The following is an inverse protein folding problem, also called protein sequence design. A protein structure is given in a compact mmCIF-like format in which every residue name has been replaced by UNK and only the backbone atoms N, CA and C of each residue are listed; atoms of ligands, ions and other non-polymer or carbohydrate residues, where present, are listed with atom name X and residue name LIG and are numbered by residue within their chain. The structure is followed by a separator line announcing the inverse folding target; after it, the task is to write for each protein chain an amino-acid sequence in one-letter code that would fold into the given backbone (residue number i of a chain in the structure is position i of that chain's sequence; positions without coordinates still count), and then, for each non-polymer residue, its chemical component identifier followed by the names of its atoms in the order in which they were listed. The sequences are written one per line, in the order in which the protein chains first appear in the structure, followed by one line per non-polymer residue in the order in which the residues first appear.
data_IF_431880092449
#
_entry.id   IF_431880092449
#
_cell.length_a   1.000
_cell.length_b   1.000
_cell.length_c   1.000
_cell.angle_alpha   90.00
_cell.angle_beta   90.00
_cell.angle_gamma   90.00
#
_symmetry.space_group_name_H-M   'P 1'
#
loop_
_entity.id
_entity.type
_entity.pdbx_description
1 polymer ?
#
# COMPACT_ATOMS: atom_id res chain seq x y z
N UNK A 1 -66.18 34.67 65.65
CA UNK A 1 -65.96 34.10 67.23
C UNK A 1 -64.59 34.39 67.15
N UNK A 2 -63.97 33.94 68.62
CA UNK A 2 -62.59 33.49 68.55
C UNK A 2 -61.84 33.20 67.32
N UNK A 3 -60.58 32.93 67.63
CA UNK A 3 -59.95 34.30 68.16
C UNK A 3 -58.04 34.15 67.25
N UNK A 4 -57.63 35.33 67.79
CA UNK A 4 -55.83 35.62 67.58
C UNK A 4 -55.18 33.96 68.54
N UNK A 5 -53.90 34.01 67.97
CA UNK A 5 -52.92 33.22 68.80
C UNK A 5 -51.60 34.47 67.99
N UNK A 6 -51.47 35.41 68.35
CA UNK A 6 -50.09 36.29 68.23
C UNK A 6 -48.87 35.48 69.19
N UNK A 7 -47.62 35.59 69.30
CA UNK A 7 -46.52 36.72 68.12
C UNK A 7 -45.54 36.61 68.24
N UNK A 8 -44.32 37.50 67.97
CA UNK A 8 -43.24 38.09 68.16
C UNK A 8 -41.73 36.87 68.07
N UNK A 9 -41.04 37.51 68.19
CA UNK A 9 -40.00 39.12 67.51
C UNK A 9 -39.00 38.69 67.19
N UNK A 10 -37.97 39.74 66.59
CA UNK A 10 -36.64 40.03 66.51
C UNK A 10 -35.47 39.00 65.68
N UNK A 11 -34.71 39.57 65.39
CA UNK A 11 -33.83 40.93 65.58
C UNK A 11 -33.31 41.18 64.13
N UNK A 12 -33.29 41.98 62.97
CA UNK A 12 -32.55 43.43 63.02
C UNK A 12 -30.91 43.02 63.44
N UNK A 13 -30.11 43.50 62.22
CA UNK A 13 -29.86 44.77 61.72
C UNK A 13 -29.28 44.47 60.03
N UNK A 14 -29.63 44.98 58.97
CA UNK A 14 -30.13 46.63 58.25
C UNK A 14 -28.62 46.09 57.81
N UNK A 15 -28.51 46.82 55.99
CA UNK A 15 -27.48 47.15 55.50
C UNK A 15 -27.52 47.40 54.13
N UNK A 16 -28.17 48.84 53.68
CA UNK A 16 -28.55 49.26 52.42
C UNK A 16 -27.65 48.44 51.54
N UNK A 17 -27.70 47.91 49.96
CA UNK A 17 -28.81 47.89 48.87
C UNK A 17 -27.96 49.37 48.05
N UNK A 18 -27.75 49.19 46.77
CA UNK A 18 -28.82 49.67 46.09
C UNK A 18 -28.13 48.76 44.40
N UNK A 19 -29.28 47.68 43.81
CA UNK A 19 -28.82 47.82 41.99
C UNK A 19 -28.10 46.78 41.52
N UNK A 20 -27.81 45.75 40.63
CA UNK A 20 -28.38 45.99 39.13
C UNK A 20 -29.25 44.79 39.02
N UNK A 21 -30.44 45.17 38.64
CA UNK A 21 -31.72 44.38 37.48
C UNK A 21 -31.12 42.68 37.20
N UNK A 22 -31.97 41.87 37.37
CA UNK A 22 -31.73 40.73 36.62
C UNK A 22 -32.92 39.86 36.56
N UNK A 23 -33.27 39.56 35.60
CA UNK A 23 -34.78 38.89 35.18
C UNK A 23 -35.73 37.73 35.53
N UNK A 24 -36.97 37.72 35.47
CA UNK A 24 -37.56 36.70 35.52
C UNK A 24 -39.54 37.43 34.29
N UNK A 25 -39.88 36.05 33.91
CA UNK A 25 -41.04 35.71 33.44
C UNK A 25 -40.75 36.20 32.08
N UNK A 26 -41.56 35.82 31.13
CA UNK A 26 -41.90 34.22 30.65
C UNK A 26 -42.79 34.08 29.70
N UNK A 27 -42.56 33.84 28.24
CA UNK A 27 -43.00 33.56 27.23
C UNK A 27 -42.56 31.85 26.78
N UNK A 28 -44.04 30.97 26.75
CA UNK A 28 -44.05 29.76 25.88
C UNK A 28 -44.07 30.41 24.76
N UNK A 29 -42.65 30.19 23.93
CA UNK A 29 -42.58 30.12 22.73
C UNK A 29 -43.00 28.43 22.28
N UNK A 30 -43.42 28.07 21.29
CA UNK A 30 -43.45 26.48 20.98
C UNK A 30 -42.01 26.29 20.69
N UNK A 31 -41.82 24.75 21.37
CA UNK A 31 -40.60 24.37 21.05
C UNK A 31 -40.73 23.54 19.51
N UNK A 32 -40.08 24.91 18.58
CA UNK A 32 -39.88 24.11 16.77
C UNK A 32 -39.30 23.20 17.15
N UNK A 33 -39.46 21.90 17.63
CA UNK A 33 -38.93 20.94 16.94
C UNK A 33 -38.25 20.45 15.85
N UNK A 34 -36.93 20.47 15.97
CA UNK A 34 -36.63 20.41 14.44
C UNK A 34 -36.19 19.34 13.99
N UNK A 35 -37.30 19.17 12.61
CA UNK A 35 -37.72 18.21 11.49
C UNK A 35 -36.13 17.79 11.12
N UNK A 36 -35.46 17.08 11.68
CA UNK A 36 -34.27 17.05 11.39
C UNK A 36 -34.95 16.15 9.44
N UNK A 37 -35.12 16.11 9.04
CA UNK A 37 -35.30 15.73 7.09
C UNK A 37 -34.26 14.63 7.80
N UNK A 38 -34.63 13.21 7.43
CA UNK A 38 -33.60 12.33 7.33
C UNK A 38 -33.40 12.28 5.94
N UNK A 39 -31.51 12.56 5.83
CA UNK A 39 -31.19 12.47 4.60
C UNK A 39 -31.15 11.88 4.32
N UNK A 40 -32.07 11.69 2.67
CA UNK A 40 -32.15 11.29 1.25
C UNK A 40 -30.97 10.40 1.06
N UNK A 41 -31.01 8.71 1.18
CA UNK A 41 -29.41 8.32 0.92
C UNK A 41 -28.84 7.83 -0.28
N UNK A 42 -29.50 8.79 -1.08
CA UNK A 42 -29.23 8.86 -2.47
C UNK A 42 -28.02 10.36 -2.40
N UNK A 43 -28.48 11.05 -1.41
CA UNK A 43 -27.14 12.21 -1.64
C UNK A 43 -26.31 12.49 -0.25
N UNK A 44 -24.99 12.67 -0.71
CA UNK A 44 -23.80 13.00 0.08
C UNK A 44 -24.02 14.11 0.96
N UNK A 45 -24.31 14.08 2.13
CA UNK A 45 -24.45 14.52 3.18
C UNK A 45 -22.32 15.40 3.16
N UNK A 46 -23.00 17.02 3.21
CA UNK A 46 -21.71 17.68 3.00
C UNK A 46 -20.40 17.31 4.27
N UNK A 47 -21.02 17.59 5.28
CA UNK A 47 -20.10 17.23 6.64
C UNK A 47 -20.06 15.34 7.22
N UNK A 48 -20.40 14.75 5.78
CA UNK A 48 -20.12 13.40 6.51
C UNK A 48 -18.53 13.34 6.29
N UNK A 49 -17.85 12.27 6.80
CA UNK A 49 -16.08 11.69 6.92
C UNK A 49 -16.16 10.06 6.69
N UNK A 50 -15.89 9.82 5.86
CA UNK A 50 -15.26 8.23 5.54
C UNK A 50 -13.87 8.10 6.01
N UNK A 51 -13.17 7.02 5.62
CA UNK A 51 -11.86 5.81 5.76
C UNK A 51 -11.42 5.28 4.86
N UNK A 52 -10.18 5.53 4.36
CA UNK A 52 -9.74 4.57 3.38
C UNK A 52 -8.67 3.74 3.92
N UNK A 53 -9.07 2.41 3.82
CA UNK A 53 -8.22 1.32 4.26
C UNK A 53 -7.17 0.56 3.10
N UNK A 54 -6.02 0.92 3.59
CA UNK A 54 -5.59 0.69 2.45
C UNK A 54 -4.71 -0.94 2.78
N UNK A 55 -4.74 -2.03 2.05
CA UNK A 55 -4.74 -3.16 1.94
C UNK A 55 -2.98 -3.27 1.33
N UNK A 56 -1.89 -3.71 1.51
CA UNK A 56 -1.06 -3.49 0.75
C UNK A 56 -0.19 -5.50 0.66
N UNK A 57 0.03 -5.41 -0.33
CA UNK A 57 0.49 -6.85 -0.86
C UNK A 57 2.03 -6.81 -1.92
N UNK A 58 2.53 -7.67 -1.89
CA UNK A 58 3.82 -8.36 -2.82
C UNK A 58 2.86 -8.95 -3.82
N UNK A 59 3.20 -8.71 -5.27
CA UNK A 59 3.00 -9.69 -5.98
C UNK A 59 2.24 -9.17 -7.12
N UNK A 60 1.66 -9.67 -8.16
CA UNK A 60 1.58 -9.14 -9.43
C UNK A 60 -0.16 -8.98 -9.11
N UNK A 61 -0.85 -8.23 -9.87
CA UNK A 61 -2.30 -7.97 -9.86
C UNK A 61 -3.24 -9.39 -10.06
N UNK A 62 -4.42 -9.24 -8.58
CA UNK A 62 -5.00 -10.17 -8.83
C UNK A 62 -5.93 -10.46 -9.91
N UNK A 63 -6.56 -11.59 -10.30
CA UNK A 63 -7.99 -11.16 -11.33
C UNK A 63 -8.78 -10.72 -10.59
N UNK A 64 -9.14 -9.12 -11.34
CA UNK A 64 -10.50 -8.62 -11.10
C UNK A 64 -11.88 -9.64 -11.28
N UNK A 65 -12.18 -10.52 -11.81
CA UNK A 65 -13.49 -10.71 -11.90
C UNK A 65 -13.36 -11.76 -10.45
N UNK A 66 -12.88 -12.01 -9.89
CA UNK A 66 -12.83 -13.13 -8.58
C UNK A 66 -12.59 -12.11 -7.57
N UNK A 67 -11.45 -10.46 -7.75
CA UNK A 67 -11.45 -10.04 -6.80
C UNK A 67 -11.42 -8.64 -7.32
N UNK A 68 -12.46 -7.79 -7.45
CA UNK A 68 -12.72 -6.58 -7.96
C UNK A 68 -12.63 -5.50 -6.73
N UNK A 69 -11.72 -4.73 -7.33
CA UNK A 69 -11.16 -3.62 -6.78
C UNK A 69 -12.50 -2.48 -6.54
N UNK A 70 -13.26 -2.87 -5.95
CA UNK A 70 -15.23 -1.80 -5.91
C UNK A 70 -15.06 -0.96 -5.07
N UNK A 71 -14.11 -1.03 -4.01
CA UNK A 71 -14.14 -0.05 -2.86
C UNK A 71 -14.13 -1.52 -1.43
N UNK A 72 -14.93 -2.31 -1.70
CA UNK A 72 -14.91 -3.12 -0.65
C UNK A 72 -14.22 -4.06 -0.03
N UNK A 73 -14.63 -4.55 1.05
CA UNK A 73 -13.48 -5.43 1.68
C UNK A 73 -13.25 -6.76 0.97
N UNK A 74 -12.14 -7.53 0.65
CA UNK A 74 -12.04 -8.44 -0.32
C UNK A 74 -11.16 -9.50 0.28
N UNK A 75 -11.29 -11.24 0.64
CA UNK A 75 -10.50 -11.96 1.13
C UNK A 75 -9.75 -12.58 -0.22
N UNK A 76 -8.44 -11.67 0.30
CA UNK A 76 -7.43 -12.19 -1.23
C UNK A 76 -7.06 -13.42 -1.09
N UNK A 77 -6.48 -14.01 -2.03
CA UNK A 77 -6.13 -15.50 -1.96
C UNK A 77 -4.05 -15.45 -1.39
N UNK A 78 -4.21 -16.83 -1.06
CA UNK A 78 -2.95 -16.81 0.08
C UNK A 78 -1.56 -16.71 -1.17
N UNK A 79 -1.91 -16.33 -1.98
CA UNK A 79 -0.88 -15.38 -2.66
C UNK A 79 -0.39 -14.34 -2.60
N UNK A 80 -1.78 -13.62 -2.13
CA UNK A 80 -1.23 -12.11 -1.95
C UNK A 80 -0.78 -12.09 -1.05
N UNK A 81 0.66 -12.29 -0.60
CA UNK A 81 1.37 -12.09 0.85
C UNK A 81 1.38 -10.36 0.97
N UNK A 82 1.23 -10.15 2.06
CA UNK A 82 1.01 -8.53 2.93
C UNK A 82 1.86 -8.03 2.53
N UNK A 83 2.31 -7.18 2.65
CA UNK A 83 3.38 -6.16 2.52
C UNK A 83 3.76 -5.04 4.32
N UNK A 84 4.09 -5.16 5.04
CA UNK A 84 4.17 -4.25 5.95
C UNK A 84 5.06 -3.47 5.65
N UNK A 85 5.27 -2.04 6.84
CA UNK A 85 5.85 -0.67 6.69
C UNK A 85 5.49 0.55 5.78
N UNK A 86 4.60 -0.13 5.00
CA UNK A 86 4.64 0.79 4.04
C UNK A 86 3.58 2.19 4.46
N UNK A 87 4.55 3.45 3.83
CA UNK A 87 3.83 4.96 4.27
C UNK A 87 3.14 5.00 3.00
N UNK A 88 1.65 5.65 3.06
CA UNK A 88 1.32 6.62 2.49
C UNK A 88 1.14 7.76 2.55
N UNK A 89 0.82 9.12 1.80
CA UNK A 89 0.48 9.89 1.86
C UNK A 89 -1.34 9.88 1.11
N UNK A 90 -2.12 10.35 1.72
CA UNK A 90 -3.72 10.55 1.48
C UNK A 90 -4.04 12.40 0.93
N UNK A 91 -4.27 12.92 -0.42
CA UNK A 91 -4.35 14.40 -0.56
C UNK A 91 -5.80 14.20 -0.97
N UNK A 92 -6.46 15.11 -0.14
CA UNK A 92 -7.44 15.47 -0.94
C UNK A 92 -7.75 16.22 -1.86
N UNK A 93 -8.13 16.24 -3.01
CA UNK A 93 -7.82 16.96 -4.34
C UNK A 93 -8.62 18.33 -4.03
N UNK A 94 -8.05 19.52 -4.28
CA UNK A 94 -8.59 20.76 -4.03
C UNK A 94 -9.88 21.34 -5.30
N UNK A 95 -10.34 21.80 -5.43
CA UNK A 95 -11.74 22.23 -6.50
C UNK A 95 -12.74 21.36 -6.74
N UNK A 96 -12.70 19.86 -6.02
CA UNK A 96 -13.57 19.42 -6.50
C UNK A 96 -14.42 19.00 -5.02
N UNK A 97 -15.60 19.19 -5.02
CA UNK A 97 -17.35 18.63 -4.84
C UNK A 97 -18.17 17.64 -5.24
N UNK A 98 -17.91 16.93 -4.42
CA UNK A 98 -18.47 15.48 -4.40
C UNK A 98 -20.36 15.65 -4.36
N UNK A 99 -20.04 16.03 -3.42
CA UNK A 99 -21.95 16.97 -3.68
C UNK A 99 -22.73 17.42 -4.30
N UNK A 100 -21.95 18.13 -5.63
CA UNK A 100 -22.56 18.14 -6.87
C UNK A 100 -22.16 17.15 -7.88
N UNK A 101 -22.84 17.25 -8.76
CA UNK A 101 -22.41 16.66 -9.91
C UNK A 101 -21.44 17.23 -10.94
N UNK A 102 -21.44 18.57 -10.44
CA UNK A 102 -19.70 19.62 -11.50
C UNK A 102 -18.58 18.71 -10.93
N UNK A 103 -18.57 18.59 -9.35
CA UNK A 103 -17.58 17.84 -9.39
C UNK A 103 -17.29 16.41 -9.39
N UNK A 104 -18.74 15.72 -9.34
CA UNK A 104 -18.14 14.66 -10.45
C UNK A 104 -17.79 14.71 -11.38
N UNK A 105 -17.98 15.62 -12.64
CA UNK A 105 -17.38 15.77 -13.63
C UNK A 105 -15.95 16.41 -13.97
N UNK A 106 -15.59 17.23 -12.59
CA UNK A 106 -14.62 17.62 -12.23
C UNK A 106 -13.27 16.49 -11.49
N UNK A 107 -13.74 15.19 -11.03
CA UNK A 107 -13.21 14.15 -10.70
C UNK A 107 -13.01 13.23 -11.78
N UNK A 108 -13.57 13.16 -12.91
CA UNK A 108 -13.68 12.41 -14.10
C UNK A 108 -12.27 13.23 -14.94
N UNK A 109 -12.17 14.47 -14.74
CA UNK A 109 -11.37 14.86 -15.41
C UNK A 109 -9.70 14.72 -14.57
N UNK A 110 -9.51 13.73 -13.92
CA UNK A 110 -8.39 13.67 -13.67
C UNK A 110 -8.21 12.07 -13.72
N UNK A 111 -9.50 11.28 -13.90
CA UNK A 111 -9.05 9.85 -14.19
C UNK A 111 -7.70 9.03 -14.36
N UNK A 112 -7.04 9.85 -15.80
CA UNK A 112 -6.02 9.52 -16.18
C UNK A 112 -5.06 10.46 -16.70
N UNK A 113 -4.81 11.71 -15.34
CA UNK A 113 -4.27 12.89 -15.19
C UNK A 113 -3.89 13.20 -13.67
N UNK A 114 -3.33 12.03 -13.19
CA UNK A 114 -2.66 12.07 -11.80
C UNK A 114 -1.58 13.27 -11.24
N UNK A 115 -1.05 13.76 -12.58
CA UNK A 115 -0.60 14.60 -11.94
C UNK A 115 -0.87 15.93 -12.02
N UNK A 116 -2.17 16.42 -12.72
CA UNK A 116 -3.37 17.43 -12.41
C UNK A 116 -3.59 17.32 -11.40
N UNK A 117 -3.98 16.43 -10.76
CA UNK A 117 -4.63 15.84 -9.44
C UNK A 117 -3.75 16.18 -8.38
N UNK A 118 -2.52 16.13 -8.24
CA UNK A 118 -1.01 16.20 -7.63
C UNK A 118 -0.47 17.78 -8.11
N UNK A 119 -1.14 18.50 -8.99
CA UNK A 119 -1.04 19.70 -8.70
C UNK A 119 -1.80 20.39 -8.19
N UNK A 120 -3.11 20.42 -8.41
CA UNK A 120 -4.55 20.99 -7.26
C UNK A 120 -3.61 20.99 -5.51
N UNK A 121 -3.49 20.44 -5.27
CA UNK A 121 -2.87 19.84 -3.95
C UNK A 121 -3.84 19.31 -3.18
N UNK A 122 -4.14 20.32 -2.04
CA UNK A 122 -5.08 20.56 -0.84
C UNK A 122 -4.62 19.59 0.46
N UNK A 123 -5.99 19.41 1.40
CA UNK A 123 -5.38 18.51 2.48
C UNK A 123 -4.70 17.21 2.27
N UNK A 124 -3.06 17.21 3.40
CA UNK A 124 -2.36 15.68 2.96
C UNK A 124 -2.62 14.90 4.51
N UNK A 125 -3.18 14.01 4.52
CA UNK A 125 -3.02 12.78 5.39
C UNK A 125 -2.06 11.91 5.33
N UNK A 126 -1.14 11.39 6.18
CA UNK A 126 -0.15 10.59 6.10
C UNK A 126 -0.39 9.33 6.94
N UNK A 127 -0.55 8.36 6.71
CA UNK A 127 -0.67 6.53 7.15
C UNK A 127 0.41 6.63 8.00
N UNK A 128 0.08 5.51 9.26
CA UNK A 128 0.65 4.83 10.12
C UNK A 128 1.37 3.86 8.80
N UNK A 129 2.76 3.72 9.23
CA UNK A 129 3.38 2.21 8.23
C UNK A 129 2.22 0.82 8.51
N UNK A 130 1.96 0.32 7.11
CA UNK A 130 1.22 -0.75 7.02
C UNK A 130 2.00 -1.77 7.92
N UNK A 131 0.95 -2.84 8.47
CA UNK A 131 0.69 -3.47 9.49
C UNK A 131 1.26 -4.95 9.07
N UNK A 132 1.66 -5.73 9.82
CA UNK A 132 2.04 -7.76 9.45
C UNK A 132 1.17 -8.53 8.55
N UNK A 133 -0.13 -7.81 8.75
CA UNK A 133 -1.03 -7.84 7.48
C UNK A 133 -1.36 -7.16 6.76
N UNK A 134 0.11 -6.17 6.14
CA UNK A 134 -0.10 -5.48 4.93
C UNK A 134 -0.90 -4.10 5.28
N UNK A 135 -2.24 -4.00 6.22
CA UNK A 135 -2.96 -2.92 6.54
C UNK A 135 -2.68 -2.01 7.17
N UNK A 136 -3.20 -0.58 6.30
CA UNK A 136 -3.19 0.71 7.48
C UNK A 136 -4.62 1.09 6.41
N UNK A 137 -4.99 1.79 7.92
CA UNK A 137 -6.46 3.11 7.95
C UNK A 137 -6.48 4.20 7.85
N UNK A 138 -6.52 5.39 7.03
CA UNK A 138 -6.88 6.70 7.40
C UNK A 138 -8.37 7.31 7.44
N UNK A 139 -8.31 7.63 8.53
CA UNK A 139 -9.92 8.15 8.88
C UNK A 139 -10.17 9.64 8.99
N UNK A 140 -11.17 9.94 9.24
CA UNK A 140 -11.88 11.19 9.21
C UNK A 140 -11.39 12.47 8.18
N UNK A 141 -11.59 11.34 6.78
CA UNK A 141 -11.50 11.88 5.45
C UNK A 141 -12.74 13.04 5.22
N UNK A 142 -13.05 14.09 4.91
CA UNK A 142 -14.19 14.84 4.65
C UNK A 142 -14.20 14.43 2.93
N UNK A 143 -15.72 14.18 2.70
CA UNK A 143 -16.18 14.04 1.18
C UNK A 143 -15.41 14.21 0.15
N UNK A 144 -14.97 13.66 -0.99
CA UNK A 144 -13.65 14.69 -1.72
C UNK A 144 -13.03 13.49 -2.76
N UNK A 145 -12.75 13.59 -3.36
CA UNK A 145 -11.03 12.93 -4.45
C UNK A 145 -10.63 13.16 -3.42
N UNK A 146 -9.92 11.88 -3.67
CA UNK A 146 -7.95 11.69 -3.16
C UNK A 146 -7.18 11.04 -4.16
N UNK A 147 -6.25 11.91 -4.05
CA UNK A 147 -5.00 11.28 -4.21
C UNK A 147 -4.07 10.55 -4.01
N UNK A 148 -3.28 9.31 -3.79
CA UNK A 148 -3.24 8.52 -3.20
C UNK A 148 -1.63 7.70 -3.36
N UNK A 149 -0.82 8.67 -2.59
CA UNK A 149 0.72 8.07 -3.14
C UNK A 149 1.77 7.57 -2.13
N UNK A 150 2.60 6.47 -2.55
CA UNK A 150 3.09 5.45 -1.87
C UNK A 150 4.64 6.18 -0.96
N UNK A 151 4.30 6.91 -0.19
CA UNK A 151 5.51 7.74 0.16
C UNK A 151 6.96 6.81 0.41
N UNK A 152 6.71 5.92 1.20
CA UNK A 152 7.93 4.91 1.62
C UNK A 152 7.88 3.50 2.16
N UNK A 153 8.58 2.67 2.17
CA UNK A 153 8.64 1.18 2.42
C UNK A 153 9.53 0.75 3.09
N UNK A 154 9.06 1.09 4.67
CA UNK A 154 10.10 1.01 5.71
C UNK A 154 10.40 -0.40 6.56
N UNK A 155 11.27 -0.36 6.64
CA UNK A 155 12.06 -1.82 7.17
C UNK A 155 12.41 -1.28 8.85
N UNK A 156 12.10 -2.56 9.68
CA UNK A 156 12.00 -2.88 10.99
C UNK A 156 12.80 -1.98 11.88
N UNK A 157 14.12 -1.58 11.38
CA UNK A 157 15.18 -0.68 11.52
C UNK A 157 14.84 1.10 11.32
N UNK A 158 13.32 1.23 10.79
CA UNK A 158 12.95 2.59 10.49
C UNK A 158 14.02 3.01 8.96
N UNK A 159 15.14 2.15 8.10
CA UNK A 159 15.58 2.62 7.14
C UNK A 159 14.42 2.34 5.79
N UNK A 160 14.94 2.81 4.54
CA UNK A 160 13.83 2.81 3.52
C UNK A 160 14.49 1.15 2.54
N UNK A 161 13.39 0.44 1.90
CA UNK A 161 13.92 -1.24 1.85
C UNK A 161 13.86 -0.73 0.15
N UNK A 162 14.98 -0.45 -0.03
CA UNK A 162 15.81 -0.60 -1.31
C UNK A 162 15.40 -1.45 -2.55
N UNK A 163 15.07 -2.77 -1.95
CA UNK A 163 14.48 -3.94 -3.07
C UNK A 163 13.24 -3.84 -3.36
N UNK A 164 12.31 -3.11 -2.87
CA UNK A 164 10.63 -3.25 -3.30
C UNK A 164 10.55 -1.67 -4.04
N UNK A 165 10.36 -2.26 -5.60
CA UNK A 165 9.72 -1.00 -6.43
C UNK A 165 7.76 -0.40 -5.49
N UNK A 166 8.06 0.76 -5.52
CA UNK A 166 7.16 1.24 -5.03
C UNK A 166 5.42 1.49 -5.89
N UNK A 167 4.27 1.37 -5.85
CA UNK A 167 3.53 1.35 -6.31
C UNK A 167 3.23 2.34 -7.23
N UNK A 168 2.69 2.59 -8.55
CA UNK A 168 1.37 3.55 -8.88
C UNK A 168 0.18 4.35 -8.23
N UNK A 169 0.74 5.56 -8.38
CA UNK A 169 -0.37 6.76 -7.43
C UNK A 169 -1.97 5.85 -8.22
N UNK A 170 -2.76 6.18 -7.45
CA UNK A 170 -4.27 6.20 -8.05
C UNK A 170 -4.98 7.01 -6.91
N UNK A 171 -6.52 7.51 -7.86
CA UNK A 171 -7.44 7.74 -6.87
C UNK A 171 -8.90 7.38 -6.72
N UNK A 172 -9.40 7.61 -5.48
CA UNK A 172 -10.19 7.49 -4.62
C UNK A 172 -11.22 8.09 -4.37
N UNK A 173 -12.41 7.96 -4.51
CA UNK A 173 -13.25 8.87 -4.35
C UNK A 173 -14.24 8.37 -2.55
N UNK A 174 -14.48 9.53 -1.88
CA UNK A 174 -14.61 9.24 -0.91
C UNK A 174 -16.01 10.12 -0.42
N UNK A 175 -17.64 9.37 -0.74
CA UNK A 175 -17.59 7.99 -0.59
C UNK A 175 -17.93 7.55 -1.73
N UNK A 176 -17.91 6.18 -2.31
CA UNK A 176 -17.93 5.50 -3.36
C UNK A 176 -19.46 5.06 -3.24
N UNK A 177 -20.67 4.90 -4.70
CA UNK A 177 -21.30 3.89 -4.72
C UNK A 177 -21.32 2.71 -4.35
N UNK A 178 -22.12 1.86 -3.56
CA UNK A 178 -22.56 0.55 -2.96
C UNK A 178 -22.46 -0.07 -4.33
N UNK A 179 -21.50 -1.09 -4.48
CA UNK A 179 -21.15 -2.11 -5.99
C UNK A 179 -22.36 -3.51 -5.70
N UNK A 180 -23.09 -3.16 -4.63
CA UNK A 180 -24.71 -4.63 -4.60
C UNK A 180 -25.84 -4.05 -4.73
N UNK A 181 -26.07 -3.20 -3.96
CA UNK A 181 -27.16 -2.50 -3.62
C UNK A 181 -27.50 -1.09 -4.74
N UNK A 182 -26.61 -0.51 -5.18
CA UNK A 182 -26.14 1.00 -6.15
C UNK A 182 -27.42 2.20 -5.70
N UNK A 183 -27.99 2.19 -4.15
CA UNK A 183 -28.75 3.05 -3.81
C UNK A 183 -28.62 3.50 -2.46
N UNK A 184 -27.04 3.72 -1.90
CA UNK A 184 -26.26 3.91 -0.93
C UNK A 184 -25.26 4.43 -1.71
N UNK A 185 -24.60 5.00 -0.72
CA UNK A 185 -23.03 5.64 -0.53
C UNK A 185 -22.37 4.53 0.71
N UNK A 186 -20.80 4.34 0.06
CA UNK A 186 -20.48 3.65 1.09
C UNK A 186 -18.99 4.43 1.78
N UNK A 187 -18.82 4.58 3.04
CA UNK A 187 -18.13 6.00 2.89
C UNK A 187 -16.25 5.51 3.62
N UNK A 188 -16.21 4.29 4.16
CA UNK A 188 -14.75 3.21 4.53
C UNK A 188 -14.77 2.34 3.16
N UNK A 189 -14.34 2.83 2.81
CA UNK A 189 -13.88 2.07 1.10
C UNK A 189 -11.94 1.20 1.50
N UNK A 190 -12.36 0.40 0.85
CA UNK A 190 -10.90 -0.57 0.96
C UNK A 190 -9.95 -0.43 -0.37
N UNK A 191 -8.93 -0.34 -0.55
CA UNK A 191 -8.10 -0.66 -1.85
C UNK A 191 -7.10 -1.48 -1.49
N UNK A 192 -6.58 -1.68 -2.88
CA UNK A 192 -5.52 -3.41 -2.79
C UNK A 192 -3.85 -2.53 -3.51
N UNK A 193 -3.52 -1.87 -3.48
CA UNK A 193 -2.19 -1.71 -4.28
C UNK A 193 -0.84 -2.56 -3.88
N UNK A 194 -0.85 -3.19 -5.16
CA UNK A 194 0.62 -4.05 -5.19
C UNK A 194 1.83 -3.46 -5.03
N UNK A 195 2.74 -4.24 -4.77
CA UNK A 195 4.51 -3.73 -5.37
C UNK A 195 5.51 -5.37 -5.63
N UNK A 196 6.21 -5.14 -6.48
CA UNK A 196 6.67 -6.25 -6.93
C UNK A 196 8.48 -5.56 -6.17
N UNK A 197 9.11 -6.75 -6.01
CA UNK A 197 10.37 -6.91 -5.47
C UNK A 197 11.67 -7.09 -6.51
N UNK A 198 12.40 -5.85 -6.71
CA UNK A 198 13.84 -6.02 -7.10
C UNK A 198 14.08 -7.79 -7.23
N UNK A 199 14.82 -8.13 -8.17
CA UNK A 199 15.28 -9.79 -8.23
C UNK A 199 16.69 -9.10 -7.94
N UNK A 200 17.06 -10.29 -6.14
CA UNK A 200 18.52 -10.12 -6.00
C UNK A 200 19.14 -10.70 -7.65
N UNK A 201 20.40 -9.89 -7.36
CA UNK A 201 20.99 -10.46 -8.85
C UNK A 201 21.16 -11.51 -8.23
N UNK A 202 21.27 -12.81 -8.82
CA UNK A 202 22.39 -13.88 -8.70
C UNK A 202 23.62 -13.93 -8.58
N UNK A 203 24.38 -14.45 -8.01
CA UNK A 203 25.92 -14.34 -7.74
C UNK A 203 26.51 -14.67 -8.67
N UNK A 204 26.74 -13.82 -9.59
CA UNK A 204 28.00 -14.59 -10.29
C UNK A 204 29.07 -15.41 -10.19
N UNK A 205 28.95 -17.19 -10.40
CA UNK A 205 29.80 -17.85 -9.55
C UNK A 205 31.39 -17.04 -9.57
N UNK A 206 31.96 -16.95 -8.78
CA UNK A 206 33.33 -17.18 -8.70
C UNK A 206 34.15 -17.98 -9.66
N UNK A 207 35.26 -18.25 -10.46
CA UNK A 207 35.60 -19.23 -11.26
C UNK A 207 36.49 -19.86 -10.05
N UNK A 208 36.29 -21.15 -9.72
CA UNK A 208 36.76 -21.69 -9.00
C UNK A 208 38.62 -21.74 -9.37
N UNK A 209 39.28 -21.35 -8.41
CA UNK A 209 40.76 -21.28 -9.06
C UNK A 209 41.63 -22.65 -9.00
N UNK A 210 41.92 -22.89 -10.53
CA UNK A 210 42.56 -23.51 -11.02
C UNK A 210 44.13 -23.83 -10.13
N UNK A 211 43.63 -25.19 -9.62
CA UNK A 211 45.07 -25.54 -8.76
C UNK A 211 46.18 -25.42 -9.07
N UNK A 212 47.34 -24.43 -8.37
CA UNK A 212 48.35 -23.97 -8.55
C UNK A 212 49.18 -25.41 -8.77
N UNK A 213 49.91 -25.85 -9.74
CA UNK A 213 50.63 -27.03 -9.71
C UNK A 213 52.08 -26.84 -8.94
N UNK A 214 51.75 -27.60 -7.20
CA UNK A 214 52.50 -27.38 -6.43
C UNK A 214 54.01 -27.98 -6.68
N UNK A 215 55.13 -27.25 -6.35
CA UNK A 215 56.69 -27.91 -7.06
C UNK A 215 56.81 -28.73 -5.92
N UNK A 216 57.21 -29.94 -6.70
CA UNK A 216 57.48 -31.51 -5.88
C UNK A 216 58.37 -31.06 -4.90
N UNK A 217 57.81 -31.67 -3.42
CA UNK A 217 59.11 -31.67 -2.34
C UNK A 217 60.15 -32.26 -2.38
N UNK A 218 61.56 -32.15 -1.98
CA UNK A 218 62.77 -33.04 -1.93
C UNK A 218 62.13 -34.26 -1.11
N UNK A 219 62.40 -35.12 -1.85
CA UNK A 219 62.28 -36.31 -1.56
C UNK A 219 62.84 -36.80 0.05
N UNK A 220 62.53 -37.90 1.20
CA UNK A 220 63.16 -37.93 2.25
C UNK A 220 63.91 -39.80 1.38
N UNK A 221 65.73 -39.94 1.73
CA UNK A 221 66.71 -40.82 1.31
C UNK A 221 66.41 -42.10 1.75
N UNK A 222 66.05 -43.05 1.97
CA UNK A 222 66.30 -44.36 2.38
C UNK A 222 66.14 -45.36 1.23
N UNK A 223 67.06 -46.18 0.92
CA UNK A 223 67.07 -47.05 -0.15
C UNK A 223 66.69 -48.62 0.77
N UNK A 224 66.64 -49.66 -0.04
CA UNK A 224 66.89 -51.02 0.23
C UNK A 224 66.09 -51.59 1.29
N UNK A 225 65.12 -52.65 1.77
CA UNK A 225 64.95 -53.58 1.05
C UNK A 225 63.14 -54.22 0.75
N UNK A 226 63.59 -55.29 -0.57
CA UNK A 226 62.84 -56.24 -0.62
C UNK A 226 61.93 -56.89 0.34
N UNK A 227 60.68 -56.25 -0.53
CA UNK A 227 58.89 -57.34 -1.11
C UNK A 227 58.76 -57.21 -2.29
N UNK A 228 58.54 -58.06 -2.97
CA UNK A 228 58.00 -58.08 -4.40
C UNK A 228 56.00 -58.04 -4.59
N UNK A 229 56.12 -57.49 -5.98
CA UNK A 229 54.25 -57.96 -6.29
C UNK A 229 54.29 -57.26 -7.48
N UNK A 230 54.52 -58.58 -8.81
CA UNK A 230 54.32 -58.46 -9.84
C UNK A 230 52.94 -58.22 -10.40
N UNK A 231 52.94 -57.90 -11.79
CA UNK A 231 53.01 -57.04 -13.02
C UNK A 231 51.70 -56.62 -13.54
N UNK A 232 51.60 -55.59 -15.21
CA UNK A 232 52.61 -55.88 -15.95
C UNK A 232 51.72 -54.76 -16.65
N UNK A 233 52.75 -53.48 -17.22
CA UNK A 233 53.32 -53.11 -18.12
C UNK A 233 52.65 -53.36 -19.78
N UNK A 234 52.62 -52.02 -20.77
CA UNK A 234 52.05 -51.64 -21.57
C UNK A 234 52.46 -50.29 -22.16
N UNK A 235 53.41 -50.16 -22.16
CA UNK A 235 53.34 -48.53 -23.12
C UNK A 235 53.63 -49.26 -24.49
N UNK A 236 53.12 -48.42 -25.63
CA UNK A 236 54.11 -47.97 -27.14
C UNK A 236 53.55 -47.13 -27.89
N UNK A 237 54.43 -46.19 -28.67
CA UNK A 237 53.58 -45.10 -29.32
C UNK A 237 54.02 -45.93 -31.19
N UNK A 238 53.36 -45.25 -31.92
CA UNK A 238 53.94 -45.05 -33.27
C UNK A 238 52.29 -45.19 -34.50
N UNK A 239 52.71 -44.27 -34.93
CA UNK A 239 52.32 -44.84 -36.61
C UNK A 239 51.29 -45.34 -36.81
N UNK A 240 49.86 -44.90 -37.51
CA UNK A 240 49.61 -44.36 -38.74
C UNK A 240 48.83 -45.63 -39.55
N UNK A 241 48.34 -44.42 -40.40
CA UNK A 241 47.54 -44.89 -41.90
C UNK A 241 46.49 -46.02 -42.01
N UNK A 242 45.52 -45.58 -43.31
CA UNK A 242 44.76 -45.95 -44.02
C UNK A 242 43.11 -45.99 -43.77
N UNK A 243 42.57 -45.13 -44.34
CA UNK A 243 41.51 -45.66 -45.01
C UNK A 243 39.98 -45.38 -45.23
N UNK A 244 38.75 -45.34 -45.76
CA UNK A 244 37.95 -45.03 -46.51
C UNK A 244 36.85 -44.58 -45.10
N UNK A 245 35.75 -43.67 -45.60
CA UNK A 245 35.17 -42.82 -47.12
C UNK A 245 34.20 -42.07 -46.89
N UNK A 246 33.59 -41.39 -48.40
CA UNK A 246 32.54 -40.58 -48.69
C UNK A 246 32.50 -39.46 -47.39
N UNK A 247 32.76 -38.34 -47.65
CA UNK A 247 32.38 -37.53 -48.81
C UNK A 247 31.05 -37.24 -49.73
N UNK A 248 30.77 -35.90 -49.22
CA UNK A 248 29.20 -35.18 -49.73
C UNK A 248 30.14 -33.36 -49.41
N UNK A 249 29.73 -32.77 -51.02
CA UNK A 249 30.47 -31.88 -51.07
C UNK A 249 29.34 -30.83 -50.94
N UNK A 250 28.81 -29.60 -50.03
CA UNK A 250 28.15 -28.30 -50.89
C UNK A 250 29.15 -27.76 -51.18
N UNK A 251 29.15 -26.93 -52.51
CA UNK A 251 29.39 -25.42 -52.51
C UNK A 251 28.27 -24.25 -53.18
N UNK A 252 28.39 -23.23 -52.50
CA UNK A 252 27.91 -22.11 -52.94
C UNK A 252 26.99 -21.67 -54.47
N UNK A 253 25.81 -21.22 -53.59
CA UNK A 253 25.16 -20.29 -54.75
C UNK A 253 25.86 -19.31 -54.72
N UNK A 254 25.90 -18.73 -56.60
CA UNK A 254 26.83 -17.58 -56.79
C UNK A 254 26.00 -16.22 -56.81
N UNK A 255 26.56 -15.29 -56.47
CA UNK A 255 26.07 -13.86 -56.29
C UNK A 255 25.80 -12.92 -57.73
N UNK A 256 25.01 -12.13 -57.27
CA UNK A 256 24.73 -10.97 -58.24
C UNK A 256 23.99 -10.88 -59.19
N UNK A 257 22.83 -9.82 -59.51
CA UNK A 257 21.95 -9.69 -60.82
C UNK A 257 22.53 -8.81 -62.02
N UNK A 258 21.90 -7.93 -62.58
CA UNK A 258 20.92 -6.68 -61.99
C UNK A 258 19.58 -7.54 -61.78
#
# INVERSE_FOLDING_TARGET
MRGNTRPRPLKRWVGAAVLTLVALIGGTAPAMASVVADASPALIPPDATGSLTIHKHLGLPVDQTAYPANGTALVLPTSSAPLAGVVFTVTRVAGVDLTTNAGWYAALAYQDNLEGARAQGGTVHTSTPTGADGSTVVSGLPVGLYLVHEASVRLPDGSEDPTIVKGADFLVTIPMTDPVTRSRWVFDIHVYPKNVRTPTPTPTPTPTPTPTPTKPGTLPWTGSDTASALLVAGLLLGTGAIMAGLGYRRPRERHDGP
#
